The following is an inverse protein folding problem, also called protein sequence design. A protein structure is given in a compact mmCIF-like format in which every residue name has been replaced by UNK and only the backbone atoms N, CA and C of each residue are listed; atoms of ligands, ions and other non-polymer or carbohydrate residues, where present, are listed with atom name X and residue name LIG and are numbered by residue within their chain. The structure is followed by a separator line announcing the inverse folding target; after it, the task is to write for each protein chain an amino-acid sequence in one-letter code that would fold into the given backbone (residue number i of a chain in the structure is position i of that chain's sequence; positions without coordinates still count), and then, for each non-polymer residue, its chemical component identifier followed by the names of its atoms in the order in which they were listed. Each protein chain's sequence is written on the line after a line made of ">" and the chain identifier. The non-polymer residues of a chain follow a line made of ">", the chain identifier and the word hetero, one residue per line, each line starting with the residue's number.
data_IF_496679527827
#
_entry.id   IF_496679527827
#
_cell.length_a   1.000
_cell.length_b   1.000
_cell.length_c   1.000
_cell.angle_alpha   90.00
_cell.angle_beta   90.00
_cell.angle_gamma   90.00
#
_symmetry.space_group_name_H-M   'P 1'
#
loop_
_entity.id
_entity.type
_entity.pdbx_description
1 polymer ?
#
# COMPACT_ATOMS: atom_id res chain seq x y z
N UNK A 1 -11.10 28.14 16.80
CA UNK A 1 -12.48 27.52 16.44
C UNK A 1 -12.05 26.27 16.89
N UNK A 2 -12.94 25.30 17.73
CA UNK A 2 -12.83 24.07 17.97
C UNK A 2 -13.23 23.01 17.21
N UNK A 3 -11.84 22.26 16.86
CA UNK A 3 -12.35 20.89 15.87
C UNK A 3 -13.07 19.92 16.92
N UNK A 4 -13.49 20.25 17.55
CA UNK A 4 -14.63 19.23 18.86
C UNK A 4 -16.01 19.42 17.53
N UNK A 5 -16.13 20.69 17.26
CA UNK A 5 -17.86 20.98 17.02
C UNK A 5 -17.52 20.41 15.21
N UNK A 6 -16.53 19.93 14.11
CA UNK A 6 -16.38 19.21 13.36
C UNK A 6 -16.93 18.19 13.36
N UNK A 7 -16.14 17.01 14.16
CA UNK A 7 -17.00 16.01 14.34
C UNK A 7 -18.50 15.51 14.79
N UNK A 8 -19.12 16.50 15.27
CA UNK A 8 -19.97 16.32 15.89
C UNK A 8 -21.14 16.77 14.57
N UNK A 9 -20.55 17.66 13.56
CA UNK A 9 -21.01 18.69 12.41
C UNK A 9 -21.34 17.39 11.57
N UNK A 10 -20.15 16.43 11.53
CA UNK A 10 -20.26 14.87 10.16
C UNK A 10 -21.40 14.02 11.05
N UNK A 11 -21.28 13.97 12.12
CA UNK A 11 -22.29 12.99 12.97
C UNK A 11 -23.37 13.38 12.86
N UNK A 12 -23.61 14.67 13.04
CA UNK A 12 -25.35 15.17 12.85
C UNK A 12 -25.70 14.97 10.96
N UNK A 13 -24.45 15.27 10.31
CA UNK A 13 -24.95 15.01 8.78
C UNK A 13 -25.74 13.46 8.68
N UNK A 14 -24.86 12.05 9.27
CA UNK A 14 -25.32 11.15 9.44
C UNK A 14 -26.94 10.82 9.73
N UNK A 15 -27.63 11.71 10.11
CA UNK A 15 -28.69 10.89 11.39
C UNK A 15 -29.46 12.17 10.31
N UNK A 16 -29.35 12.58 8.99
CA UNK A 16 -30.31 13.81 8.31
C UNK A 16 -30.37 13.04 6.99
N UNK A 17 -29.41 11.79 6.31
CA UNK A 17 -29.44 11.20 5.21
C UNK A 17 -30.61 10.46 5.26
N UNK A 18 -31.89 10.35 4.35
CA UNK A 18 -32.73 9.02 4.36
C UNK A 18 -32.33 7.73 4.37
N UNK A 19 -32.29 6.36 5.48
CA UNK A 19 -31.73 5.25 4.93
C UNK A 19 -32.09 5.14 3.83
N UNK A 20 -31.83 4.80 2.66
CA UNK A 20 -32.55 4.24 2.05
C UNK A 20 -32.75 2.45 1.87
N UNK A 21 -33.72 2.27 2.45
CA UNK A 21 -34.36 0.72 3.15
C UNK A 21 -34.26 0.19 1.68
N UNK A 22 -33.02 0.04 1.49
CA UNK A 22 -33.22 -1.07 0.35
C UNK A 22 -33.93 -2.37 0.44
N UNK A 23 -35.72 -2.02 0.19
CA UNK A 23 -36.57 -2.91 -0.01
C UNK A 23 -36.09 -4.64 -0.60
N UNK A 24 -36.00 -5.58 0.19
CA UNK A 24 -35.72 -6.93 -0.68
C UNK A 24 -35.41 -7.42 -0.03
N UNK A 25 -36.05 -8.91 0.15
CA UNK A 25 -36.32 -10.07 1.40
C UNK A 25 -34.50 -10.87 1.24
N UNK A 26 -33.58 -10.03 0.40
CA UNK A 26 -32.48 -10.95 0.81
C UNK A 26 -31.48 -11.04 2.11
N UNK A 27 -31.72 -12.16 2.68
CA UNK A 27 -30.90 -12.53 3.76
C UNK A 27 -29.69 -12.04 3.53
N UNK A 28 -29.17 -11.78 4.60
CA UNK A 28 -27.67 -11.45 4.92
C UNK A 28 -26.69 -12.58 5.17
N UNK A 29 -25.54 -12.82 4.16
CA UNK A 29 -24.98 -14.07 4.41
C UNK A 29 -24.23 -13.34 5.15
N UNK A 30 -24.60 -14.20 6.49
CA UNK A 30 -23.87 -13.77 7.76
C UNK A 30 -22.05 -14.73 7.76
N UNK A 31 -22.10 -15.82 7.04
CA UNK A 31 -20.95 -16.14 6.72
C UNK A 31 -19.40 -16.11 6.72
N UNK A 32 -18.45 -15.43 7.37
CA UNK A 32 -17.41 -15.15 7.80
C UNK A 32 -16.58 -15.89 6.38
N UNK A 33 -15.90 -15.15 5.88
CA UNK A 33 -14.75 -15.61 4.54
C UNK A 33 -13.41 -15.53 4.81
N UNK A 34 -12.86 -16.07 5.04
CA UNK A 34 -11.42 -16.44 5.48
C UNK A 34 -10.43 -16.22 3.96
N UNK A 35 -9.58 -15.47 3.72
CA UNK A 35 -8.88 -15.61 2.96
C UNK A 35 -7.00 -15.72 3.80
N UNK A 36 -6.21 -16.44 2.92
CA UNK A 36 -4.92 -16.40 3.24
C UNK A 36 -3.89 -16.09 1.91
N UNK A 37 -2.97 -15.54 2.20
CA UNK A 37 -1.60 -15.71 1.28
C UNK A 37 -0.25 -15.90 1.83
N UNK A 38 0.39 -16.49 1.88
CA UNK A 38 1.87 -17.39 1.95
C UNK A 38 2.83 -17.03 0.88
N UNK A 39 4.02 -16.53 1.78
CA UNK A 39 5.00 -15.74 0.46
C UNK A 39 6.30 -16.17 0.55
N UNK A 40 6.79 -17.58 0.13
CA UNK A 40 8.21 -17.81 0.59
C UNK A 40 9.24 -17.42 -0.62
N UNK A 41 10.76 -16.92 0.31
CA UNK A 41 11.44 -16.75 -0.85
C UNK A 41 12.38 -17.29 -0.27
N UNK A 42 13.38 -17.00 -1.98
CA UNK A 42 15.39 -17.28 -1.65
C UNK A 42 15.17 -16.18 -2.67
N UNK A 43 16.24 -15.44 -2.19
CA UNK A 43 17.42 -14.61 -2.54
C UNK A 43 18.58 -15.04 -2.87
N UNK A 44 19.52 -14.40 -3.49
CA UNK A 44 20.66 -14.34 -3.51
C UNK A 44 21.71 -13.22 -4.57
N UNK A 45 22.26 -12.65 -3.65
CA UNK A 45 23.22 -11.62 -3.39
C UNK A 45 24.28 -11.44 -4.19
N UNK A 46 24.62 -11.07 -5.88
CA UNK A 46 25.23 -11.76 -7.00
C UNK A 46 26.97 -11.31 -6.40
N UNK A 47 26.64 -10.23 -5.72
CA UNK A 47 28.04 -9.09 -6.16
C UNK A 47 28.51 -10.28 -4.68
N UNK A 48 28.24 -10.28 -3.44
CA UNK A 48 28.45 -10.83 -2.02
C UNK A 48 28.79 -12.62 -2.12
N UNK A 49 27.99 -13.19 -3.18
CA UNK A 49 28.11 -14.62 -3.38
C UNK A 49 26.59 -14.96 -1.53
N UNK A 50 26.12 -14.42 -0.92
CA UNK A 50 25.11 -14.97 0.08
C UNK A 50 24.03 -15.09 -0.42
N UNK A 51 23.28 -16.08 0.00
CA UNK A 51 21.68 -16.33 -0.13
C UNK A 51 21.01 -16.57 1.09
N UNK A 52 19.80 -16.19 0.83
CA UNK A 52 19.20 -16.51 2.01
C UNK A 52 17.48 -16.88 1.82
N UNK A 53 17.02 -17.99 2.51
CA UNK A 53 15.46 -18.19 2.60
C UNK A 53 14.93 -17.07 3.46
N UNK A 54 13.95 -16.85 3.19
CA UNK A 54 12.58 -16.15 3.75
C UNK A 54 11.16 -16.30 3.70
N UNK A 55 10.76 -16.53 4.88
CA UNK A 55 9.00 -15.81 4.64
C UNK A 55 8.92 -14.68 4.93
N UNK A 56 8.42 -14.09 3.18
CA UNK A 56 8.07 -12.55 3.17
C UNK A 56 6.49 -12.51 3.72
N UNK A 57 5.56 -12.68 3.71
CA UNK A 57 4.39 -13.00 4.06
C UNK A 57 3.84 -14.26 4.11
N UNK A 58 3.06 -14.44 5.77
CA UNK A 58 2.15 -15.58 5.92
C UNK A 58 0.97 -14.58 7.02
N UNK A 59 -0.20 -14.69 5.71
CA UNK A 59 -1.08 -13.36 6.23
C UNK A 59 -2.33 -14.25 6.24
N UNK A 60 -3.52 -13.95 7.00
CA UNK A 60 -4.75 -14.44 7.24
C UNK A 60 -5.59 -12.91 7.58
N UNK A 61 -6.62 -13.56 6.65
CA UNK A 61 -7.61 -12.54 7.06
C UNK A 61 -9.30 -12.86 7.02
N UNK A 62 -9.90 -12.31 7.81
CA UNK A 62 -11.25 -12.67 7.77
C UNK A 62 -12.60 -11.21 7.75
N UNK A 63 -13.04 -11.64 6.90
CA UNK A 63 -13.83 -10.45 6.77
C UNK A 63 -15.69 -11.16 6.89
N UNK A 64 -16.90 -10.56 6.51
CA UNK A 64 -17.72 -11.06 7.11
C UNK A 64 -18.91 -9.31 7.23
N UNK A 65 -20.32 -9.85 6.77
CA UNK A 65 -21.10 -8.52 6.70
C UNK A 65 -21.93 -9.44 8.30
N UNK A 66 -22.17 -8.36 9.60
CA UNK A 66 -23.18 -8.31 10.48
C UNK A 66 -24.55 -7.96 9.91
N UNK A 67 -24.91 -7.07 8.83
CA UNK A 67 -26.09 -6.76 8.34
C UNK A 67 -25.76 -6.07 6.87
N UNK A 68 -26.60 -5.68 6.54
CA UNK A 68 -26.88 -5.09 5.12
C UNK A 68 -25.73 -4.09 4.97
N UNK A 69 -25.68 -3.53 6.21
CA UNK A 69 -25.42 -1.80 6.34
C UNK A 69 -23.74 -1.76 7.17
N UNK A 70 -23.25 -3.23 7.51
CA UNK A 70 -22.64 -3.34 8.64
C UNK A 70 -21.27 -4.47 8.28
N UNK A 71 -20.15 -4.03 8.17
CA UNK A 71 -19.26 -5.25 7.91
C UNK A 71 -17.61 -4.96 8.77
N UNK A 72 -16.95 -6.40 8.97
CA UNK A 72 -16.00 -5.89 9.53
C UNK A 72 -14.86 -6.65 8.40
N UNK A 73 -13.88 -6.42 9.21
CA UNK A 73 -12.68 -7.01 8.56
C UNK A 73 -11.48 -6.83 9.99
N UNK A 74 -10.48 -8.21 10.16
CA UNK A 74 -9.66 -8.53 10.84
C UNK A 74 -8.27 -9.25 9.92
N UNK A 75 -7.48 -8.43 9.76
CA UNK A 75 -6.29 -9.11 9.08
C UNK A 75 -4.89 -9.10 9.53
N UNK A 76 -4.16 -10.49 9.85
CA UNK A 76 -2.67 -10.26 10.51
C UNK A 76 -2.08 -10.89 9.36
N UNK A 77 -0.58 -10.42 9.63
CA UNK A 77 0.55 -11.17 8.98
C UNK A 77 1.17 -12.10 10.38
N UNK A 78 0.94 -13.18 10.11
CA UNK A 78 1.86 -14.01 11.16
C UNK A 78 3.35 -14.40 10.79
N UNK A 79 3.96 -13.65 9.87
CA UNK A 79 4.92 -13.58 9.17
C UNK A 79 5.74 -12.79 8.63
N UNK A 80 5.92 -11.10 8.54
CA UNK A 80 6.16 -10.58 8.13
C UNK A 80 7.65 -10.67 7.93
N UNK A 81 8.41 -10.40 7.24
CA UNK A 81 9.84 -11.17 7.17
C UNK A 81 10.02 -11.92 8.59
N UNK A 82 9.14 -12.42 8.99
CA UNK A 82 9.96 -13.08 10.66
C UNK A 82 8.69 -12.57 11.58
N UNK A 83 8.28 -11.17 11.22
CA UNK A 83 7.12 -10.31 12.40
C UNK A 83 6.29 -10.87 12.38
N UNK A 84 5.49 -10.78 13.79
CA UNK A 84 3.95 -11.27 13.98
C UNK A 84 3.33 -9.16 13.92
N UNK A 85 2.23 -9.22 13.11
CA UNK A 85 1.88 -7.89 12.49
C UNK A 85 0.48 -7.93 12.67
N UNK A 86 -0.44 -7.60 13.78
CA UNK A 86 -1.27 -7.03 13.22
C UNK A 86 -1.50 -5.69 11.94
N UNK A 87 -2.91 -5.94 10.94
CA UNK A 87 -2.42 -4.91 10.08
C UNK A 87 -3.91 -4.01 9.64
N UNK A 88 -5.20 -4.88 9.56
CA UNK A 88 -6.27 -4.00 9.63
C UNK A 88 -7.29 -4.74 10.12
N UNK A 89 -7.96 -3.98 11.29
CA UNK A 89 -8.71 -4.41 12.44
C UNK A 89 -10.06 -3.10 12.72
N UNK A 90 -10.86 -3.77 11.46
CA UNK A 90 -11.94 -2.17 11.64
C UNK A 90 -13.55 -3.00 11.09
N UNK A 91 -14.50 -2.08 11.44
CA UNK A 91 -15.71 -1.88 11.25
C UNK A 91 -16.05 -1.08 9.94
N UNK A 92 -17.24 -1.02 9.12
CA UNK A 92 -17.40 -0.33 8.09
C UNK A 92 -19.02 -0.54 7.95
N UNK A 93 -19.35 0.98 7.64
CA UNK A 93 -21.13 1.13 7.76
C UNK A 93 -21.27 2.00 6.07
N UNK A 94 -22.04 0.68 5.48
CA UNK A 94 -22.61 1.29 4.16
C UNK A 94 -23.99 1.74 4.38
N UNK A 95 -24.41 2.88 4.54
CA UNK A 95 -25.30 3.91 4.87
C UNK A 95 -26.64 4.17 3.13
N UNK A 96 -25.78 4.44 2.57
CA UNK A 96 -26.40 4.62 1.22
C UNK A 96 -25.19 3.69 0.18
N UNK A 97 -26.17 3.05 -0.68
CA UNK A 97 -24.89 3.13 -2.02
C UNK A 97 -24.02 3.79 -3.08
N UNK A 98 -23.02 3.19 -2.55
CA UNK A 98 -21.56 3.78 -3.21
C UNK A 98 -20.82 4.08 -1.87
N UNK A 99 -21.34 4.87 -0.99
CA UNK A 99 -20.86 5.65 0.32
C UNK A 99 -20.31 4.49 1.34
N UNK A 100 -19.03 4.30 1.73
CA UNK A 100 -18.51 3.42 2.77
C UNK A 100 -17.83 4.48 3.80
N UNK A 101 -18.48 4.39 5.11
CA UNK A 101 -17.52 4.59 6.20
C UNK A 101 -17.43 3.89 7.24
N UNK A 102 -15.39 3.52 6.89
CA UNK A 102 -14.55 2.49 7.99
C UNK A 102 -14.11 3.30 9.18
N UNK A 103 -14.35 2.67 10.40
CA UNK A 103 -13.31 3.30 11.51
C UNK A 103 -12.51 1.71 12.00
N UNK A 104 -11.73 2.08 12.60
CA UNK A 104 -10.48 1.69 12.91
C UNK A 104 -9.46 1.28 12.31
N UNK A 105 -8.63 0.33 12.93
CA UNK A 105 -6.79 0.26 12.04
C UNK A 105 -7.22 -0.28 10.78
N UNK A 106 -6.45 0.61 10.24
CA UNK A 106 -6.30 -0.13 8.60
C UNK A 106 -5.08 0.52 7.57
N UNK A 107 -4.60 0.46 6.38
CA UNK A 107 -4.03 1.28 5.32
C UNK A 107 -4.68 2.40 4.66
N UNK A 108 -3.74 3.53 4.77
CA UNK A 108 -4.76 4.42 4.56
C UNK A 108 -4.31 4.78 3.10
N UNK A 109 -5.44 5.67 2.40
CA UNK A 109 -5.90 5.43 1.22
C UNK A 109 -5.17 6.46 0.62
N UNK A 110 -3.58 5.96 0.06
CA UNK A 110 -2.42 6.58 -0.96
C UNK A 110 -1.41 5.87 -1.46
N UNK A 111 -1.40 6.29 -3.33
CA UNK A 111 -0.87 5.65 -3.78
C UNK A 111 -1.66 4.29 -4.23
N UNK A 112 -0.92 3.76 -5.70
CA UNK A 112 -1.24 2.65 -6.23
C UNK A 112 -0.51 1.39 -5.86
N UNK A 113 0.92 1.39 -5.76
CA UNK A 113 1.38 0.09 -5.45
C UNK A 113 1.66 -0.07 -4.19
N UNK A 114 1.26 0.86 -3.25
CA UNK A 114 1.21 0.28 -1.64
C UNK A 114 -0.01 -0.11 -1.42
N UNK A 115 -1.06 0.10 -2.18
CA UNK A 115 -2.25 -0.44 -1.88
C UNK A 115 -2.75 -1.92 -2.10
N UNK A 116 -1.64 -2.11 -2.39
CA UNK A 116 -1.57 -3.90 -3.78
C UNK A 116 -1.73 -4.88 -2.26
N UNK A 117 -2.37 -5.93 -1.90
CA UNK A 117 -2.50 -7.15 -1.18
C UNK A 117 -1.36 -8.12 -2.16
N UNK A 118 -0.55 -8.96 -0.97
CA UNK A 118 0.92 -9.24 -1.31
C UNK A 118 0.17 -10.23 -2.70
N UNK A 119 -0.66 -10.60 -2.42
CA UNK A 119 -0.89 -11.45 -3.73
C UNK A 119 -1.37 -10.29 -5.25
N UNK A 120 -1.60 -9.90 -5.02
CA UNK A 120 -1.56 -8.97 -6.32
C UNK A 120 -0.55 -8.05 -6.93
N UNK A 121 0.68 -8.74 -6.40
CA UNK A 121 1.87 -7.60 -6.43
C UNK A 121 2.57 -8.36 -8.06
N UNK A 122 2.81 -7.54 -8.44
CA UNK A 122 3.80 -8.41 -9.85
C UNK A 122 4.83 -8.47 -10.07
N UNK A 123 6.24 -8.31 -8.71
CA UNK A 123 6.88 -8.44 -8.87
C UNK A 123 7.53 -9.06 -6.98
N UNK A 124 8.05 -9.78 -7.07
CA UNK A 124 8.49 -10.76 -5.63
C UNK A 124 8.57 -9.17 -4.56
N UNK A 125 9.24 -8.33 -4.85
CA UNK A 125 9.55 -6.95 -3.88
C UNK A 125 8.97 -5.62 -4.23
N UNK A 126 8.54 -5.24 -3.24
CA UNK A 126 7.95 -4.01 -3.92
C UNK A 126 8.40 -3.08 -4.04
N UNK A 127 7.87 -2.17 -5.20
CA UNK A 127 8.64 -0.83 -5.54
C UNK A 127 8.97 0.32 -4.47
N UNK A 128 10.11 1.22 -4.65
CA UNK A 128 10.46 2.13 -3.49
C UNK A 128 9.23 2.92 -2.98
N UNK A 129 8.66 3.43 -3.64
CA UNK A 129 7.46 3.91 -3.48
C UNK A 129 6.51 3.15 -2.48
N UNK A 130 6.05 1.73 -2.47
CA UNK A 130 5.58 0.65 -1.62
C UNK A 130 6.60 0.42 -0.32
N UNK A 131 7.80 0.71 -0.84
CA UNK A 131 8.48 0.26 0.47
C UNK A 131 8.90 1.30 1.54
N UNK A 132 9.33 2.24 0.79
CA UNK A 132 10.01 3.06 2.12
C UNK A 132 8.66 4.73 2.04
N UNK A 133 7.75 5.11 1.15
CA UNK A 133 7.15 6.13 1.75
C UNK A 133 5.89 6.18 1.34
N UNK A 134 4.97 5.19 0.93
CA UNK A 134 3.25 5.74 0.70
C UNK A 134 3.10 3.66 1.27
N UNK A 135 3.50 3.30 2.08
CA UNK A 135 3.00 2.20 2.82
C UNK A 135 2.67 2.30 4.10
N UNK A 136 1.45 3.27 4.72
CA UNK A 136 1.34 3.58 5.94
C UNK A 136 0.12 3.34 6.27
N UNK A 137 -0.06 2.28 7.53
CA UNK A 137 -1.01 1.76 8.70
C UNK A 137 -1.40 2.43 9.90
N UNK A 138 -2.26 2.98 10.03
CA UNK A 138 -2.70 3.65 11.69
C UNK A 138 -4.11 3.33 11.46
N UNK A 139 -4.65 4.14 12.96
CA UNK A 139 -6.24 4.32 13.35
C UNK A 139 -6.70 5.62 13.48
N UNK A 140 -7.90 5.44 12.66
CA UNK A 140 -8.65 6.36 12.00
C UNK A 140 -9.52 6.22 11.37
N UNK A 141 -10.41 7.06 10.67
CA UNK A 141 -11.53 7.05 10.02
C UNK A 141 -11.68 7.19 8.63
N UNK A 142 -12.20 6.81 7.37
CA UNK A 142 -11.80 6.85 6.22
C UNK A 142 -13.84 6.80 5.71
N UNK A 143 -14.24 7.97 5.05
CA UNK A 143 -15.46 8.31 3.57
C UNK A 143 -14.83 7.73 2.63
N UNK A 144 -15.44 6.54 2.15
CA UNK A 144 -15.05 6.17 0.63
C UNK A 144 -16.65 6.66 0.19
N UNK A 145 -16.38 7.17 -1.28
CA UNK A 145 -17.31 7.44 -2.27
C UNK A 145 -17.37 6.91 -3.50
N UNK A 146 -18.19 6.31 -4.14
CA UNK A 146 -18.12 5.33 -5.69
C UNK A 146 -19.48 5.95 -6.34
N UNK A 147 -19.55 6.73 -7.45
CA UNK A 147 -19.77 7.06 -8.32
C UNK A 147 -19.92 7.09 -9.77
N UNK A 148 -20.76 7.06 -10.69
CA UNK A 148 -20.47 7.34 -12.04
C UNK A 148 -20.94 8.62 -12.91
N UNK A 149 -19.90 9.29 -13.34
CA UNK A 149 -20.39 10.70 -14.43
C UNK A 149 -20.05 10.73 -15.47
N UNK A 150 -20.91 9.19 -15.98
CA UNK A 150 -19.97 8.64 -17.66
C UNK A 150 -18.65 8.28 -17.20
N UNK A 151 -17.78 7.92 -16.60
CA UNK A 151 -16.82 7.23 -16.21
C UNK A 151 -17.48 6.95 -14.59
N UNK A 152 -17.17 5.57 -14.20
CA UNK A 152 -16.32 5.05 -12.63
C UNK A 152 -15.39 5.95 -11.68
N UNK A 153 -16.07 6.55 -10.56
CA UNK A 153 -14.72 7.12 -9.89
C UNK A 153 -14.93 6.89 -8.82
N UNK A 154 -14.13 6.70 -8.29
CA UNK A 154 -13.66 6.36 -6.74
C UNK A 154 -13.08 7.46 -6.10
N UNK A 155 -14.05 7.99 -4.78
CA UNK A 155 -13.10 9.16 -3.78
C UNK A 155 -12.83 8.39 -2.57
N UNK A 156 -11.98 8.13 -2.05
CA UNK A 156 -11.74 8.05 -0.41
C UNK A 156 -10.69 9.25 0.39
N UNK A 157 -11.26 9.64 1.39
CA UNK A 157 -10.31 10.57 2.17
C UNK A 157 -10.42 9.47 3.14
N UNK A 158 -9.60 10.24 4.77
CA UNK A 158 -9.66 9.30 6.05
C UNK A 158 -8.64 11.09 6.60
N UNK A 159 -9.09 10.39 8.02
CA UNK A 159 -8.27 11.20 9.37
C UNK A 159 -7.85 10.02 10.20
N UNK A 160 -6.62 10.11 10.44
CA UNK A 160 -5.86 9.51 10.96
C UNK A 160 -4.85 9.68 12.39
N UNK A 161 -4.34 9.16 13.47
CA UNK A 161 -3.89 9.33 14.88
C UNK A 161 -2.13 9.87 14.31
N UNK A 162 -1.80 9.16 13.64
CA UNK A 162 -0.31 9.00 13.55
C UNK A 162 0.24 8.19 14.21
N UNK A 163 -0.47 7.34 15.11
CA UNK A 163 0.49 6.77 16.12
C UNK A 163 1.17 4.91 15.13
N UNK A 164 0.64 4.78 14.17
CA UNK A 164 0.83 3.48 14.05
C UNK A 164 0.45 2.84 14.63
N UNK A 165 0.78 1.29 14.03
CA UNK A 165 0.38 0.26 14.86
C UNK A 165 0.04 0.03 16.10
N UNK A 166 0.72 0.28 16.75
CA UNK A 166 1.24 -0.16 17.94
C UNK A 166 1.21 0.62 19.28
N UNK A 167 1.29 2.00 18.86
CA UNK A 167 1.48 3.10 20.32
C UNK A 167 -0.21 3.63 20.13
N UNK A 168 -1.14 2.98 20.33
CA UNK A 168 -2.60 3.38 20.03
C UNK A 168 -2.94 3.77 21.09
N UNK A 169 -2.19 2.84 22.52
CA UNK A 169 -2.81 3.47 23.67
C UNK A 169 -3.28 4.81 24.23
N UNK A 170 -1.95 5.31 24.53
CA UNK A 170 -1.87 6.43 25.54
C UNK A 170 -1.12 7.63 24.46
N UNK A 171 -1.76 7.54 23.20
CA UNK A 171 -1.62 8.51 21.95
C UNK A 171 -2.60 9.48 21.99
N UNK A 172 -2.12 10.58 22.70
CA UNK A 172 -3.53 11.48 22.89
C UNK A 172 -2.52 13.05 21.97
N UNK A 173 -3.40 12.85 21.08
CA UNK A 173 -2.75 14.16 19.59
C UNK A 173 -3.62 15.06 19.36
N UNK A 174 -3.41 16.32 19.11
CA UNK A 174 -3.86 17.60 18.06
C UNK A 174 -3.58 17.63 17.24
N UNK A 175 -2.49 16.66 16.66
CA UNK A 175 -1.86 16.73 15.28
C UNK A 175 -2.48 15.55 14.18
N UNK A 176 -3.87 15.82 13.77
CA UNK A 176 -4.22 14.29 13.01
C UNK A 176 -3.54 14.24 11.71
N UNK A 177 -3.15 13.83 11.28
CA UNK A 177 -2.60 12.74 10.15
C UNK A 177 -4.03 12.96 8.81
N UNK A 178 -3.82 13.17 7.23
CA UNK A 178 -4.73 12.96 6.78
C UNK A 178 -4.54 12.74 5.58
N UNK A 179 -5.25 11.69 4.38
CA UNK A 179 -5.51 11.01 3.09
C UNK A 179 -6.37 11.23 2.69
N UNK A 180 -5.79 11.30 0.78
CA UNK A 180 -7.07 11.19 0.12
C UNK A 180 -7.02 10.84 -1.38
N UNK A 181 -7.73 9.99 -1.82
CA UNK A 181 -7.13 9.50 -2.67
C UNK A 181 -8.75 9.40 -4.05
N UNK A 182 -8.02 9.83 -5.15
CA UNK A 182 -9.02 10.12 -6.13
C UNK A 182 -9.05 8.65 -7.66
N UNK A 183 -9.78 7.68 -8.29
CA UNK A 183 -9.43 6.76 -8.58
C UNK A 183 -10.35 7.24 -9.78
N UNK A 184 -9.90 7.07 -10.90
CA UNK A 184 -11.09 7.69 -12.79
C UNK A 184 -10.35 6.18 -13.44
N UNK A 185 -11.67 5.43 -13.63
CA UNK A 185 -11.43 4.37 -14.36
C UNK A 185 -11.79 4.85 -16.08
N UNK A 186 -11.06 5.02 -16.98
CA UNK A 186 -11.65 5.29 -17.95
C UNK A 186 -11.64 4.07 -19.13
N UNK A 187 -12.39 4.28 -20.42
CA UNK A 187 -13.14 3.26 -21.31
C UNK A 187 -11.50 2.90 -21.70
N UNK A 188 -11.64 1.26 -22.10
CA UNK A 188 -10.77 0.92 -22.63
C UNK A 188 -9.35 0.03 -21.79
N UNK A 189 -9.38 0.38 -20.47
CA UNK A 189 -8.58 -0.59 -19.47
C UNK A 189 -7.77 0.74 -19.13
N UNK A 190 -7.91 1.82 -19.31
CA UNK A 190 -6.90 3.09 -18.72
C UNK A 190 -7.53 3.61 -17.05
N UNK A 191 -6.41 3.97 -16.17
CA UNK A 191 -6.84 4.02 -14.73
C UNK A 191 -5.69 5.37 -14.51
N UNK A 192 -6.29 6.41 -14.01
CA UNK A 192 -5.51 7.73 -12.99
C UNK A 192 -6.09 7.55 -12.30
N UNK A 193 -4.89 7.24 -10.86
CA UNK A 193 -5.00 7.74 -9.60
C UNK A 193 -4.15 8.87 -9.25
N UNK A 194 -4.91 9.54 -7.91
CA UNK A 194 -4.09 11.14 -7.62
C UNK A 194 -4.50 10.94 -6.13
N UNK A 195 -3.32 10.85 -5.49
CA UNK A 195 -3.80 11.04 -3.65
C UNK A 195 -2.74 11.84 -3.02
N UNK A 196 -3.07 12.43 -1.99
CA UNK A 196 -2.22 13.33 -1.30
C UNK A 196 -2.39 12.48 0.55
N UNK A 197 -1.10 12.73 1.25
CA UNK A 197 -1.00 12.22 2.51
C UNK A 197 -0.50 13.36 3.02
N UNK A 198 -0.80 13.91 4.41
CA UNK A 198 -0.13 14.40 5.89
C UNK A 198 0.16 13.46 6.90
N UNK A 199 1.67 12.96 7.14
CA UNK A 199 1.82 12.73 8.03
C UNK A 199 3.40 13.68 9.09
N UNK A 200 2.77 13.46 10.48
CA UNK A 200 4.30 14.33 11.10
C UNK A 200 4.65 13.12 12.18
N UNK A 201 5.54 12.26 12.03
CA UNK A 201 6.61 11.63 12.87
C UNK A 201 6.87 11.90 14.00
N UNK A 202 7.44 13.30 13.63
CA UNK A 202 8.12 14.00 15.28
C UNK A 202 7.73 15.56 14.92
N UNK A 203 8.11 16.49 15.35
CA UNK A 203 8.11 18.08 14.84
C UNK A 203 7.99 18.74 13.66
N UNK A 204 8.29 18.25 12.68
CA UNK A 204 8.17 18.26 11.10
C UNK A 204 7.09 17.55 10.64
N UNK A 205 6.30 19.06 9.94
CA UNK A 205 4.92 18.02 9.05
C UNK A 205 5.10 18.16 7.65
N UNK A 206 4.85 16.55 7.14
CA UNK A 206 5.74 16.11 5.86
C UNK A 206 4.31 16.06 5.41
N UNK A 207 4.36 16.77 3.87
CA UNK A 207 2.85 16.46 3.06
C UNK A 207 3.79 15.50 1.72
N UNK A 208 2.71 14.68 1.07
CA UNK A 208 3.14 13.84 0.30
C UNK A 208 1.60 13.78 -0.68
N UNK A 209 2.45 13.54 -2.45
CA UNK A 209 1.56 13.58 -3.27
C UNK A 209 1.84 12.72 -4.22
N UNK A 210 0.86 12.17 -4.98
CA UNK A 210 1.18 10.83 -5.45
C UNK A 210 -0.02 10.85 -7.16
N UNK A 211 0.53 10.50 -7.92
CA UNK A 211 0.22 10.38 -9.46
C UNK A 211 0.73 9.39 -9.98
N UNK A 212 -0.58 8.85 -10.09
CA UNK A 212 0.00 7.08 -11.30
C UNK A 212 -1.25 6.92 -12.53
N UNK A 213 -0.94 6.08 -13.15
CA UNK A 213 -1.86 5.86 -14.52
C UNK A 213 -1.46 4.68 -14.76
N UNK A 214 -2.17 3.67 -14.87
CA UNK A 214 -2.22 2.50 -15.81
C UNK A 214 -3.00 1.65 -16.90
N UNK A 215 -2.54 1.13 -17.44
CA UNK A 215 -3.36 0.83 -18.85
C UNK A 215 -3.12 -1.41 -18.88
N UNK A 216 -4.43 -1.38 -18.32
CA UNK A 216 -4.58 -2.68 -18.35
C UNK A 216 -6.09 -3.36 -19.69
N UNK A 217 -5.16 -3.97 -20.13
CA UNK A 217 -5.75 -4.33 -21.49
C UNK A 217 -5.25 -5.50 -22.54
N UNK A 218 -5.95 -6.57 -23.01
CA UNK A 218 -5.24 -7.45 -24.04
C UNK A 218 -4.04 -7.91 -23.57
N UNK A 219 -4.17 -8.57 -22.53
CA UNK A 219 -2.63 -9.14 -21.77
C UNK A 219 -1.83 -8.37 -21.24
N UNK A 220 -1.70 -6.68 -21.97
CA UNK A 220 -0.89 -5.70 -20.83
C UNK A 220 -1.66 -5.50 -19.90
N UNK A 221 -0.36 -5.39 -19.01
CA UNK A 221 -0.56 -4.27 -17.85
C UNK A 221 0.94 -3.07 -17.88
N UNK A 222 0.47 -1.74 -18.39
CA UNK A 222 1.47 -0.75 -17.70
C UNK A 222 1.37 0.04 -16.92
N UNK A 223 2.09 0.64 -16.00
CA UNK A 223 1.85 1.08 -15.09
C UNK A 223 3.21 2.05 -14.70
N UNK A 224 2.69 3.47 -14.43
CA UNK A 224 3.57 4.58 -14.20
C UNK A 224 3.01 4.92 -12.89
N UNK A 225 3.71 5.66 -11.74
CA UNK A 225 3.59 6.38 -10.75
C UNK A 225 4.29 7.09 -10.20
N UNK A 226 3.93 8.29 -9.70
CA UNK A 226 5.29 9.18 -9.32
C UNK A 226 4.77 9.88 -8.27
N UNK A 227 5.70 9.93 -7.11
CA UNK A 227 5.50 10.39 -5.74
C UNK A 227 6.46 11.94 -4.95
N UNK A 228 6.01 12.41 -4.36
CA UNK A 228 6.46 14.08 -4.30
C UNK A 228 6.38 14.17 -2.90
N UNK A 229 7.43 13.89 -2.21
CA UNK A 229 7.60 14.35 -0.82
C UNK A 229 8.17 15.76 -0.47
N UNK A 230 7.49 16.43 0.53
CA UNK A 230 7.98 17.59 1.13
C UNK A 230 7.96 17.70 2.41
N UNK A 231 8.76 17.99 2.85
CA UNK A 231 9.00 18.66 4.61
C UNK A 231 8.58 19.90 4.78
N UNK A 232 7.98 20.51 5.54
CA UNK A 232 7.52 21.21 6.17
C UNK A 232 8.90 22.24 6.28
N UNK A 233 8.90 23.42 6.27
CA UNK A 233 10.21 24.44 6.63
C UNK A 233 11.43 24.06 5.93
N UNK A 234 11.04 23.67 4.80
CA UNK A 234 12.21 22.80 4.04
C UNK A 234 13.34 22.43 5.03
N UNK A 235 12.99 21.63 6.01
CA UNK A 235 13.95 20.57 6.87
C UNK A 235 14.39 19.53 6.52
N UNK A 236 14.55 19.29 5.10
CA UNK A 236 15.41 18.45 4.21
C UNK A 236 14.72 18.31 2.73
N UNK A 237 15.59 17.90 1.84
CA UNK A 237 14.98 18.46 0.54
C UNK A 237 14.29 17.09 0.07
N UNK A 238 13.37 17.71 -1.10
CA UNK A 238 11.79 17.15 -1.67
C UNK A 238 12.30 15.45 -1.71
N UNK A 239 11.52 14.63 -1.64
CA UNK A 239 12.13 13.64 -2.00
C UNK A 239 10.95 12.99 -3.33
N UNK A 240 12.13 12.44 -4.36
CA UNK A 240 11.03 12.41 -5.48
C UNK A 240 11.34 10.69 -5.71
N UNK A 241 10.58 9.74 -6.08
CA UNK A 241 9.91 8.49 -6.35
C UNK A 241 9.12 8.44 -7.77
N UNK A 242 9.63 7.26 -8.35
CA UNK A 242 9.01 6.92 -9.56
C UNK A 242 8.66 5.17 -9.45
N UNK A 243 7.62 4.65 -9.60
CA UNK A 243 7.68 3.36 -10.00
C UNK A 243 7.37 3.07 -11.77
N UNK A 244 8.28 2.45 -12.21
CA UNK A 244 7.47 2.64 -13.23
C UNK A 244 7.56 0.70 -14.42
N UNK A 245 6.38 0.14 -14.84
CA UNK A 245 6.61 -1.28 -14.87
C UNK A 245 5.84 -1.69 -16.30
N UNK A 246 6.07 -2.70 -17.07
CA UNK A 246 4.90 -3.39 -18.12
C UNK A 246 5.36 -4.26 -17.59
N UNK A 247 4.08 -5.71 -17.91
CA UNK A 247 3.92 -6.82 -18.16
C UNK A 247 3.40 -7.66 -19.32
N UNK A 248 3.50 -8.60 -19.58
CA UNK A 248 2.30 -8.63 -20.45
C UNK A 248 2.50 -10.38 -20.50
N UNK A 249 1.01 -10.82 -20.72
CA UNK A 249 0.17 -12.02 -20.09
C UNK A 249 0.22 -12.75 -21.63
N UNK A 250 1.30 -14.15 -21.49
CA UNK A 250 1.15 -14.96 -22.29
C UNK A 250 0.24 -16.04 -22.17
N UNK A 251 -0.43 -16.58 -22.36
CA UNK A 251 -1.54 -18.06 -21.86
C UNK A 251 -0.98 -18.59 -22.59
N UNK A 252 -0.41 -20.11 -21.58
CA UNK A 252 -0.15 -21.23 -22.62
C UNK A 252 -1.29 -22.21 -22.33
N UNK A 253 -1.53 -22.95 -23.79
CA UNK A 253 -2.19 -24.10 -24.01
C UNK A 253 -1.77 -25.28 -23.40
N UNK A 254 -2.28 -26.14 -22.62
CA UNK A 254 -1.78 -27.83 -22.28
C UNK A 254 -0.81 -28.02 -21.71
N UNK A 255 -0.06 -27.09 -20.85
CA UNK A 255 1.19 -26.89 -20.04
C UNK A 255 0.68 -27.43 -18.68
N UNK A 256 1.66 -27.38 -17.60
CA UNK A 256 1.44 -27.14 -16.44
C UNK A 256 1.14 -26.19 -15.44
N UNK A 257 1.91 -24.85 -16.51
CA UNK A 257 1.32 -23.34 -16.01
C UNK A 257 0.56 -23.37 -16.93
N UNK A 258 -0.58 -22.59 -16.54
CA UNK A 258 -1.68 -21.79 -17.53
C UNK A 258 -1.11 -20.60 -18.33
N UNK A 259 -0.01 -19.67 -17.83
CA UNK A 259 0.37 -18.54 -18.07
C UNK A 259 1.42 -18.04 -17.96
N UNK A 260 2.64 -17.90 -18.62
CA UNK A 260 3.98 -16.76 -18.39
C UNK A 260 4.23 -15.42 -18.75
N UNK A 261 4.51 -14.57 -17.69
CA UNK A 261 4.64 -13.34 -17.77
C UNK A 261 5.44 -12.50 -17.48
N UNK A 262 6.28 -12.21 -18.61
CA UNK A 262 7.56 -11.66 -18.57
C UNK A 262 7.12 -10.00 -18.10
N UNK A 263 8.14 -9.10 -17.42
CA UNK A 263 8.11 -8.26 -16.95
C UNK A 263 9.15 -7.57 -16.46
N UNK A 264 9.13 -6.12 -16.61
CA UNK A 264 9.96 -5.46 -16.22
C UNK A 264 9.50 -3.89 -15.62
N UNK A 265 10.88 -3.80 -14.67
CA UNK A 265 9.90 -2.58 -13.84
C UNK A 265 11.60 -1.95 -13.64
N UNK A 266 10.65 0.11 -13.77
CA UNK A 266 12.11 1.02 -13.27
C UNK A 266 11.58 1.21 -11.88
N UNK A 267 12.35 1.68 -10.81
CA UNK A 267 12.04 2.31 -9.78
C UNK A 267 13.56 3.15 -9.34
N UNK A 268 12.77 4.70 -9.03
CA UNK A 268 13.43 5.64 -8.26
C UNK A 268 13.02 6.22 -7.02
N UNK A 269 14.55 6.49 -6.42
CA UNK A 269 14.21 7.29 -5.29
C UNK A 269 15.26 8.19 -4.93
N UNK A 270 15.28 9.75 -4.22
CA UNK A 270 15.93 10.26 -4.07
C UNK A 270 16.57 10.70 -2.56
N UNK A 271 17.37 11.06 -1.96
CA UNK A 271 17.55 10.72 -0.43
C UNK A 271 16.15 10.89 0.08
N UNK A 272 16.19 9.60 1.25
CA UNK A 272 14.77 10.33 1.83
C UNK A 272 14.96 10.33 3.22
N UNK A 273 14.72 11.07 4.22
CA UNK A 273 14.31 11.19 5.42
C UNK A 273 12.87 10.31 5.60
N UNK A 274 13.21 9.60 6.94
CA UNK A 274 11.38 9.11 7.63
C UNK A 274 10.76 10.39 8.29
N UNK A 275 11.27 11.26 8.50
CA UNK A 275 11.02 12.30 9.57
C UNK A 275 11.25 12.72 10.64
N UNK A 276 12.57 11.46 11.24
CA UNK A 276 12.81 11.36 12.92
C UNK A 276 14.19 12.59 12.81
N UNK A 277 14.54 12.54 14.09
CA UNK A 277 15.45 13.37 14.49
C UNK A 277 16.55 12.45 15.12
N UNK A 278 17.76 12.68 14.57
CA UNK A 278 18.52 11.61 15.14
C UNK A 278 19.95 12.77 14.99
N UNK A 279 20.66 12.23 16.64
CA UNK A 279 22.05 12.78 17.06
C UNK A 279 23.44 12.51 16.13
N UNK A 280 24.23 12.90 16.66
CA UNK A 280 25.64 12.48 15.73
C UNK A 280 25.86 11.03 15.99
N UNK A 281 25.57 10.41 17.22
CA UNK A 281 25.51 8.91 17.61
C UNK A 281 24.82 7.75 16.54
N UNK A 282 23.93 8.57 15.54
CA UNK A 282 22.47 8.00 15.07
C UNK A 282 21.57 7.28 15.71
N UNK A 283 21.11 8.21 17.08
CA UNK A 283 19.93 7.31 17.61
C UNK A 283 19.45 8.90 17.32
N UNK A 284 17.93 8.22 17.36
CA UNK A 284 16.91 9.16 17.77
C UNK A 284 16.76 10.01 18.87
N UNK A 285 16.76 11.54 18.56
CA UNK A 285 16.98 12.44 19.54
C UNK A 285 16.46 13.60 19.11
N UNK A 286 15.43 14.31 20.36
CA UNK A 286 14.88 15.03 20.14
C UNK A 286 15.43 16.78 19.85
N UNK A 287 17.00 17.08 19.85
CA UNK A 287 17.70 17.95 19.78
C UNK A 287 18.57 18.02 18.72
N UNK A 288 18.10 16.49 17.92
CA UNK A 288 18.96 16.35 16.77
C UNK A 288 18.42 16.82 15.51
N UNK A 289 18.41 16.30 14.02
CA UNK A 289 18.37 16.42 12.61
C UNK A 289 17.63 16.10 11.97
N UNK A 290 17.39 15.88 11.25
CA UNK A 290 16.74 15.15 9.97
C UNK A 290 18.19 14.54 9.30
N UNK A 291 18.25 13.34 8.91
CA UNK A 291 19.52 12.60 8.19
C UNK A 291 18.72 11.77 7.07
N UNK A 292 19.47 11.54 6.54
CA UNK A 292 19.74 10.61 4.93
C UNK A 292 19.46 8.94 5.43
N UNK A 293 18.37 8.30 5.88
CA UNK A 293 18.26 6.92 6.10
C UNK A 293 18.28 6.17 4.87
N UNK A 294 17.67 6.73 3.95
CA UNK A 294 17.71 5.88 2.45
C UNK A 294 18.55 6.55 1.82
N UNK A 295 18.98 6.26 0.63
CA UNK A 295 20.03 7.12 0.03
C UNK A 295 19.58 7.11 -1.21
N UNK A 296 19.72 8.14 -2.30
CA UNK A 296 19.55 8.18 -3.65
C UNK A 296 19.99 6.80 -4.10
N UNK A 297 18.88 6.24 -5.00
CA UNK A 297 19.23 5.40 -5.86
C UNK A 297 18.43 5.05 -7.06
N UNK A 298 18.35 4.36 -8.25
CA UNK A 298 17.66 3.57 -9.03
C UNK A 298 17.73 2.12 -8.82
N UNK A 299 16.63 1.33 -9.55
CA UNK A 299 16.57 -0.23 -9.73
C UNK A 299 15.90 -0.88 -10.65
N UNK A 300 16.49 -1.40 -11.84
CA UNK A 300 16.08 -2.06 -12.73
C UNK A 300 15.62 -3.73 -12.40
N UNK A 301 14.40 -4.21 -12.59
CA UNK A 301 14.21 -5.10 -11.75
C UNK A 301 13.22 -6.30 -13.25
N UNK A 302 13.95 -7.09 -13.78
CA UNK A 302 13.39 -8.04 -14.63
C UNK A 302 12.87 -9.11 -14.34
N UNK A 303 11.52 -10.15 -15.01
CA UNK A 303 11.39 -10.96 -14.14
C UNK A 303 10.47 -12.38 -15.20
N UNK A 304 10.67 -13.01 -14.74
CA UNK A 304 9.34 -14.09 -15.06
C UNK A 304 8.48 -14.64 -14.09
N UNK A 305 6.93 -14.67 -14.51
CA UNK A 305 6.39 -15.11 -13.27
C UNK A 305 5.69 -16.21 -14.20
N UNK A 306 5.49 -17.05 -13.77
CA UNK A 306 4.72 -18.31 -14.15
C UNK A 306 3.32 -19.15 -12.66
N UNK A 307 2.26 -18.52 -13.57
CA UNK A 307 1.06 -18.69 -12.58
C UNK A 307 0.30 -20.26 -13.17
N UNK A 308 0.54 -20.97 -11.95
CA UNK A 308 -0.19 -22.59 -12.11
C UNK A 308 -1.50 -22.63 -11.87
N UNK A 309 -2.56 -21.44 -11.31
CA UNK A 309 -3.69 -21.36 -11.13
C UNK A 309 -4.15 -19.83 -11.46
N UNK A 310 -5.32 -19.44 -11.83
CA UNK A 310 -5.59 -18.04 -12.16
C UNK A 310 -6.90 -17.43 -11.23
N UNK A 311 -6.98 -16.31 -11.18
CA UNK A 311 -5.72 -15.42 -11.21
C UNK A 311 -4.66 -15.56 -9.83
N UNK A 312 -3.70 -15.33 -9.87
CA UNK A 312 -2.97 -15.00 -8.60
C UNK A 312 -3.08 -15.95 -7.41
N UNK A 313 -3.32 -17.59 -7.59
CA UNK A 313 -3.90 -18.18 -6.75
C UNK A 313 -2.56 -19.22 -6.11
N UNK A 314 -1.46 -19.82 -7.40
CA UNK A 314 -0.26 -20.09 -6.95
C UNK A 314 0.51 -19.54 -8.15
N UNK A 315 1.41 -18.80 -7.97
CA UNK A 315 2.47 -18.05 -9.05
C UNK A 315 4.03 -18.43 -7.94
N UNK A 316 4.85 -19.10 -9.04
CA UNK A 316 6.66 -18.83 -9.30
C UNK A 316 6.96 -17.66 -9.67
N UNK A 317 7.61 -16.88 -9.10
CA UNK A 317 8.64 -15.70 -9.63
C UNK A 317 10.09 -15.35 -9.52
N UNK A 318 10.53 -15.45 -10.49
CA UNK A 318 11.84 -14.98 -10.89
C UNK A 318 12.02 -13.77 -11.26
N UNK A 319 13.03 -13.01 -10.47
CA UNK A 319 13.13 -11.73 -10.45
C UNK A 319 14.73 -11.58 -10.46
N UNK A 320 15.71 -10.51 -11.37
CA UNK A 320 16.70 -9.78 -11.43
C UNK A 320 16.58 -9.04 -11.17
N UNK A 321 17.37 -8.03 -9.83
CA UNK A 321 17.15 -6.63 -9.48
C UNK A 321 18.84 -6.44 -9.83
N UNK A 322 19.09 -5.56 -10.37
CA UNK A 322 20.23 -4.26 -10.46
C UNK A 322 19.93 -3.31 -9.99
N UNK A 323 20.55 -2.54 -8.91
CA UNK A 323 20.70 -1.47 -8.37
C UNK A 323 21.87 -0.53 -8.64
N UNK A 324 21.56 0.85 -9.21
CA UNK A 324 22.24 1.67 -9.06
C UNK A 324 22.63 2.91 -8.21
N UNK A 325 23.44 3.07 -7.39
CA UNK A 325 23.63 4.13 -6.21
C UNK A 325 24.47 5.15 -6.52
N UNK A 326 24.32 6.04 -6.08
CA UNK A 326 25.16 7.42 -6.60
C UNK A 326 26.73 7.05 -5.61
N UNK A 327 28.00 7.47 -6.33
CA UNK A 327 28.74 7.56 -5.27
C UNK A 327 28.90 8.07 -3.94
N UNK A 328 29.20 7.55 -3.19
CA UNK A 328 29.48 7.56 -1.41
C UNK A 328 27.96 7.20 -0.67
N UNK A 329 27.17 6.71 -1.43
CA UNK A 329 25.75 6.13 -1.27
C UNK A 329 25.63 5.19 -0.18
N UNK A 330 25.57 4.47 0.64
CA UNK A 330 25.57 3.26 1.92
C UNK A 330 23.99 2.48 1.47
N UNK A 331 24.37 1.58 0.21
CA UNK A 331 23.74 0.35 0.13
C UNK A 331 23.04 -0.51 1.60
N UNK A 332 22.04 -0.52 1.87
CA UNK A 332 21.23 -0.99 2.45
C UNK A 332 21.56 -2.87 2.49
N UNK A 333 21.76 -3.61 3.13
CA UNK A 333 21.83 -5.11 3.37
C UNK A 333 20.89 -6.12 2.03
N UNK A 334 20.08 -5.40 2.35
CA UNK A 334 18.75 -6.06 1.60
C UNK A 334 18.58 -5.34 0.43
N UNK A 335 19.31 -4.58 -0.12
CA UNK A 335 19.45 -3.52 -1.06
C UNK A 335 20.41 -3.69 -2.41
N UNK A 336 21.06 -5.12 -2.57
CA UNK A 336 22.11 -4.99 -3.27
C UNK A 336 21.49 -5.93 -4.62
N UNK A 337 22.56 -6.39 -5.48
CA UNK A 337 22.05 -7.03 -6.87
C UNK A 337 21.54 -8.37 -6.60
N UNK A 338 20.54 -8.56 -6.96
CA UNK A 338 20.08 -10.04 -6.24
C UNK A 338 19.07 -10.51 -7.45
N UNK A 339 18.89 -12.38 -7.20
CA UNK A 339 18.38 -12.90 -7.77
C UNK A 339 16.79 -13.52 -6.42
N UNK A 340 15.77 -13.04 -6.93
CA UNK A 340 14.97 -13.55 -6.65
C UNK A 340 14.17 -14.35 -7.17
N UNK A 341 13.48 -15.98 -5.87
CA UNK A 341 12.96 -16.95 -6.35
C UNK A 341 11.98 -16.15 -5.29
N UNK A 342 10.39 -16.48 -5.69
CA UNK A 342 9.21 -16.42 -4.56
C UNK A 342 8.10 -17.74 -5.11
N UNK A 343 7.76 -18.07 -4.36
CA UNK A 343 6.76 -19.18 -4.59
C UNK A 343 5.09 -18.41 -3.66
N UNK A 344 4.32 -18.22 -4.30
CA UNK A 344 3.47 -17.32 -3.90
C UNK A 344 2.45 -17.99 -3.87
N UNK A 345 1.12 -18.71 -3.18
CA UNK A 345 -0.11 -19.47 -2.29
C UNK A 345 -0.99 -18.47 -1.73
N UNK A 346 -2.04 -18.21 -2.54
CA UNK A 346 -3.61 -17.91 -1.92
C UNK A 346 -4.10 -18.83 -1.91
N UNK A 347 -5.30 -18.63 -0.73
CA UNK A 347 -6.32 -19.46 -0.23
C UNK A 347 -7.72 -18.86 0.32
#
# INVERSE_FOLDING_TARGET
>A
MNAKYFFIASLALLTAIPVVADDDDDKVDLTPKVHGTIRGKYEYQTEEGDGRFQVRNARVSLEGNVTKIVSYKAEIDLSDEGQIKMLDAYTRLKPVRGLDFTIGQMRVPFTIDAHRSPHMQYFANRSFIAKQVGNVRDVGATLGYSFNAGIPIKLEAGMFNGSGLTDQKDFWTNNINFSAKAQFFLPRGFNITLSTQKIKPDNVGIMMYDAGAYYHAHGWHVEAEYLYKHYADDAFDAVHSVDAFVSYDIPLRKCFFKKITPLVRYDYMSDHSDGMRYNAEGDEDTSGALTINDYQRSRLTGGLTFSLSLPFVSDIRLNYEKYFYREGAIAKPSERDKIVIEFMTRF
#
